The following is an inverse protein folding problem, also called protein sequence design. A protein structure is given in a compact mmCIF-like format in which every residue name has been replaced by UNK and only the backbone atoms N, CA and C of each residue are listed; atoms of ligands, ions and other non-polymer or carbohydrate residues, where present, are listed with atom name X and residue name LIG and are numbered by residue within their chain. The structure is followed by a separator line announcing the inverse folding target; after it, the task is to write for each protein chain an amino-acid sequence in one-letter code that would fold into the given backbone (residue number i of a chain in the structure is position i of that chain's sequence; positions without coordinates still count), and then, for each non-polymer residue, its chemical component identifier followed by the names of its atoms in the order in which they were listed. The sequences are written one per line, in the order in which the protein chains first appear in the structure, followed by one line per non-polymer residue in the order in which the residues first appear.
data_IF_345483303433
#
_entry.id   IF_345483303433
#
_cell.length_a   1.000
_cell.length_b   1.000
_cell.length_c   1.000
_cell.angle_alpha   90.00
_cell.angle_beta   90.00
_cell.angle_gamma   90.00
#
_symmetry.space_group_name_H-M   'P 1'
#
loop_
_entity.id
_entity.type
_entity.pdbx_description
1 polymer ?
#
# COMPACT_ATOMS: atom_id res chain seq x y z
N UNK A 1 -2.91 18.13 6.58
CA UNK A 1 -2.34 17.33 7.67
C UNK A 1 -4.32 17.59 8.87
N UNK A 2 -4.84 16.25 9.21
CA UNK A 2 -5.73 16.23 10.00
C UNK A 2 -5.42 17.05 11.03
N UNK A 3 -5.73 17.69 11.66
CA UNK A 3 -5.30 18.79 12.92
C UNK A 3 -5.90 17.74 14.32
N UNK A 4 -6.94 16.82 13.92
CA UNK A 4 -7.44 15.95 15.16
C UNK A 4 -6.98 14.68 15.59
N UNK A 5 -6.70 13.82 14.33
CA UNK A 5 -5.74 12.52 14.45
C UNK A 5 -4.49 12.78 14.16
N UNK A 6 -3.19 13.60 15.36
CA UNK A 6 -2.37 13.37 14.56
C UNK A 6 -1.29 11.98 15.06
N UNK A 7 -0.75 11.25 14.48
CA UNK A 7 0.10 10.51 14.86
C UNK A 7 1.06 10.74 15.91
N UNK A 8 1.19 10.30 17.24
CA UNK A 8 2.95 10.44 17.81
C UNK A 8 3.63 11.18 17.24
N UNK A 9 4.17 10.01 16.14
CA UNK A 9 5.66 10.77 15.57
C UNK A 9 5.46 12.03 14.70
N UNK A 10 4.36 12.53 14.58
CA UNK A 10 3.68 13.90 14.29
C UNK A 10 3.83 15.36 15.30
N UNK A 11 3.41 14.60 16.67
CA UNK A 11 3.81 15.34 17.75
C UNK A 11 4.88 15.48 17.96
N UNK A 12 5.74 14.59 17.65
CA UNK A 12 7.43 14.23 18.23
C UNK A 12 7.99 15.32 17.36
N UNK A 13 7.61 14.86 16.31
CA UNK A 13 8.24 17.03 15.45
C UNK A 13 7.97 17.69 15.58
N UNK A 14 6.74 18.20 16.14
CA UNK A 14 6.54 19.25 17.07
C UNK A 14 6.75 19.68 18.18
N UNK A 15 7.09 18.86 18.98
CA UNK A 15 7.75 18.95 20.39
C UNK A 15 8.72 19.61 20.43
N UNK A 16 9.78 19.42 19.84
CA UNK A 16 11.02 19.71 20.18
C UNK A 16 11.30 19.94 21.85
N UNK A 17 12.52 20.57 22.01
CA UNK A 17 12.68 21.16 23.33
C UNK A 17 12.22 22.61 23.95
N UNK A 18 11.35 22.93 23.24
CA UNK A 18 10.28 24.37 23.35
C UNK A 18 8.98 23.97 22.67
N UNK A 19 8.15 22.62 22.86
CA UNK A 19 7.25 22.50 22.27
C UNK A 19 6.06 22.87 23.28
N UNK A 20 5.22 24.39 22.56
CA UNK A 20 3.96 25.07 23.37
C UNK A 20 3.05 23.73 24.22
N UNK A 21 3.08 22.64 24.04
CA UNK A 21 2.05 21.51 24.07
C UNK A 21 2.68 20.25 25.08
N UNK A 22 3.88 20.79 25.87
CA UNK A 22 4.57 20.08 26.30
C UNK A 22 5.58 18.68 26.11
N UNK A 23 5.80 17.77 26.53
CA UNK A 23 7.15 16.71 26.27
C UNK A 23 6.64 15.00 26.16
N UNK A 24 5.47 15.03 26.27
CA UNK A 24 4.60 13.38 25.75
C UNK A 24 3.52 13.44 25.34
N UNK A 25 3.28 12.81 24.44
CA UNK A 25 2.21 11.96 23.62
C UNK A 25 1.38 10.83 24.24
N UNK A 26 1.19 11.65 25.46
CA UNK A 26 0.21 10.79 26.44
C UNK A 26 -1.01 11.25 26.88
N UNK A 27 -2.31 10.99 26.50
CA UNK A 27 -3.20 11.80 27.44
C UNK A 27 -3.48 11.65 28.49
N UNK A 28 -2.85 10.46 29.10
CA UNK A 28 -3.23 10.99 30.71
C UNK A 28 -2.08 11.67 31.44
N UNK A 29 -0.93 11.74 31.03
CA UNK A 29 0.25 12.37 31.76
C UNK A 29 0.60 13.80 31.30
N UNK A 30 -0.51 14.18 30.33
CA UNK A 30 -0.57 15.47 29.36
C UNK A 30 -1.67 16.40 28.64
N UNK A 31 -2.65 15.73 29.38
CA UNK A 31 -3.97 16.14 28.94
C UNK A 31 -4.32 17.71 28.28
N UNK A 32 -3.80 18.42 28.90
CA UNK A 32 -3.85 19.91 28.76
C UNK A 32 -3.19 20.43 27.59
N UNK A 33 -1.95 20.21 27.51
CA UNK A 33 -1.08 20.13 26.10
C UNK A 33 -1.69 19.21 25.09
N UNK A 34 -2.15 18.23 24.67
CA UNK A 34 -2.71 17.80 23.74
C UNK A 34 -3.63 18.37 23.51
N UNK A 35 -4.77 18.63 24.04
CA UNK A 35 -6.22 19.45 24.18
C UNK A 35 -5.65 20.41 23.43
N UNK A 36 -5.25 21.29 23.83
CA UNK A 36 -4.43 22.70 23.22
C UNK A 36 -4.05 21.93 21.98
N UNK A 37 -2.79 21.50 21.47
CA UNK A 37 -2.45 21.09 20.53
C UNK A 37 -3.75 20.72 19.19
N UNK A 38 -4.44 19.69 19.68
CA UNK A 38 -5.69 19.87 19.13
C UNK A 38 -6.26 21.22 18.70
N UNK A 39 -6.86 21.46 19.91
CA UNK A 39 -7.84 23.25 19.68
C UNK A 39 -6.50 24.00 18.82
N UNK A 40 -5.87 24.37 18.89
CA UNK A 40 -4.95 25.32 17.99
C UNK A 40 -5.00 24.56 16.17
N UNK A 41 -4.66 22.95 16.32
CA UNK A 41 -4.94 22.34 15.24
C UNK A 41 -6.37 22.65 14.29
N UNK A 42 -7.41 22.69 15.28
CA UNK A 42 -8.57 22.54 14.28
C UNK A 42 -8.92 24.32 14.06
N UNK A 43 -8.56 25.07 14.68
CA UNK A 43 -8.56 26.77 14.29
C UNK A 43 -7.78 26.80 12.96
N UNK A 44 -6.56 26.36 13.11
CA UNK A 44 -5.92 26.31 11.93
C UNK A 44 -6.65 25.81 10.70
N UNK A 45 -7.77 25.00 10.51
CA UNK A 45 -8.86 24.51 9.74
C UNK A 45 -9.77 25.17 9.08
N UNK A 46 -10.39 26.34 10.38
CA UNK A 46 -11.67 27.06 9.82
C UNK A 46 -11.04 27.57 8.79
N UNK A 47 -12.47 27.50 7.48
CA UNK A 47 -12.64 28.08 6.30
C UNK A 47 -12.10 27.28 5.33
N UNK A 48 -11.10 26.09 5.82
CA UNK A 48 -10.64 24.89 4.36
C UNK A 48 -11.82 23.76 4.81
N UNK A 49 -11.82 23.37 3.13
CA UNK A 49 -12.32 21.77 3.78
C UNK A 49 -11.48 20.50 3.89
N UNK A 50 -12.35 20.66 5.42
CA UNK A 50 -11.32 19.13 6.07
C UNK A 50 -12.28 18.29 6.39
N UNK A 51 -11.54 16.67 6.71
CA UNK A 51 -12.25 16.11 6.82
C UNK A 51 -11.67 15.27 7.82
N UNK A 52 -11.70 15.99 9.87
CA UNK A 52 -11.10 15.52 10.45
C UNK A 52 -11.43 14.31 11.00
N UNK A 53 -10.35 13.70 11.42
CA UNK A 53 -10.12 12.13 12.36
C UNK A 53 -10.09 12.18 13.41
N UNK A 54 -10.90 11.91 14.09
CA UNK A 54 -11.69 11.53 15.84
C UNK A 54 -11.00 10.03 16.15
N UNK A 55 -10.38 10.78 17.38
CA UNK A 55 -9.48 8.93 17.94
C UNK A 55 -7.83 9.23 18.30
N UNK A 56 -7.39 8.66 18.75
CA UNK A 56 -5.80 8.85 19.40
C UNK A 56 -5.17 7.38 19.45
N UNK A 57 -4.04 7.41 18.73
CA UNK A 57 -2.91 6.28 19.09
C UNK A 57 -1.59 6.46 19.68
N UNK A 58 -0.87 5.97 20.30
CA UNK A 58 0.34 6.16 21.03
C UNK A 58 1.33 6.47 20.04
N UNK A 59 2.64 6.76 20.54
CA UNK A 59 3.36 7.30 20.26
C UNK A 59 4.02 6.06 19.22
N UNK A 60 4.70 6.69 17.91
CA UNK A 60 4.83 5.54 16.64
C UNK A 60 4.10 4.47 16.54
N UNK A 61 2.91 4.86 16.75
CA UNK A 61 1.60 4.09 16.05
C UNK A 61 1.76 2.50 16.74
N UNK A 62 1.54 2.76 18.71
CA UNK A 62 1.56 2.13 19.42
C UNK A 62 0.54 2.04 20.08
N UNK A 63 0.06 0.98 21.29
CA UNK A 63 -1.41 1.29 22.28
C UNK A 63 -1.10 2.84 22.82
N UNK A 64 -2.10 3.18 23.05
CA UNK A 64 -2.13 4.42 24.27
C UNK A 64 -1.63 4.56 25.25
N UNK A 65 -1.79 3.44 26.06
CA UNK A 65 -1.65 3.06 27.57
C UNK A 65 -0.31 2.14 27.81
N UNK A 66 -0.43 1.60 26.45
CA UNK A 66 0.93 0.81 26.81
C UNK A 66 0.27 -0.79 26.31
N UNK A 67 1.68 -1.63 26.54
CA UNK A 67 1.07 -2.94 25.48
C UNK A 67 0.37 -3.63 26.49
N UNK A 68 0.59 -3.67 27.68
CA UNK A 68 0.01 -4.77 28.91
C UNK A 68 -1.03 -3.95 28.98
N UNK A 69 -1.68 -2.81 28.56
CA UNK A 69 -3.18 -2.33 29.06
C UNK A 69 -4.65 -2.86 28.42
N UNK A 70 -5.85 -3.14 29.35
CA UNK A 70 -6.38 -3.34 29.16
C UNK A 70 -7.17 -3.14 27.60
N UNK A 71 -8.16 -4.03 27.27
CA UNK A 71 -8.84 -2.63 26.39
C UNK A 71 -9.55 -2.39 26.75
N UNK A 72 -10.59 -2.63 27.82
CA UNK A 72 -11.68 -1.61 28.71
C UNK A 72 -10.96 -0.19 29.26
N UNK A 73 -9.51 -0.26 29.25
CA UNK A 73 -9.34 0.79 29.65
C UNK A 73 -9.03 2.01 28.33
N UNK A 74 -8.42 1.49 27.49
CA UNK A 74 -7.96 2.01 26.07
C UNK A 74 -9.37 2.56 25.82
N UNK A 75 -10.81 1.52 25.81
CA UNK A 75 -11.88 2.11 25.58
C UNK A 75 -12.59 3.49 26.27
N UNK A 76 -12.56 2.97 27.62
CA UNK A 76 -13.19 4.39 28.15
C UNK A 76 -12.16 5.56 28.15
N UNK A 77 -10.95 5.51 27.72
CA UNK A 77 -10.08 6.84 27.52
C UNK A 77 -10.10 7.46 26.12
N UNK A 78 -10.56 6.23 24.37
CA UNK A 78 -11.16 6.78 23.46
C UNK A 78 -12.71 7.19 23.43
N UNK A 79 -13.32 6.62 24.31
CA UNK A 79 -14.53 7.47 24.48
C UNK A 79 -14.54 9.06 24.77
N UNK A 80 -13.78 9.29 25.85
CA UNK A 80 -13.56 10.58 26.47
C UNK A 80 -12.56 11.84 25.17
N UNK A 81 -11.62 11.02 24.99
CA UNK A 81 -11.15 11.69 23.40
C UNK A 81 -11.67 12.05 22.78
N UNK A 82 -12.77 11.18 22.12
CA UNK A 82 -13.50 11.10 20.96
C UNK A 82 -14.64 12.69 21.12
N UNK A 83 -14.90 12.25 22.25
CA UNK A 83 -16.17 13.48 23.24
C UNK A 83 -15.74 14.83 22.49
N UNK A 84 -14.28 14.81 23.32
CA UNK A 84 -13.26 15.79 23.38
C UNK A 84 -13.04 16.50 21.93
N UNK A 85 -12.94 15.85 20.90
CA UNK A 85 -12.31 16.05 19.86
C UNK A 85 -13.68 16.70 18.85
N UNK A 86 -14.70 16.18 19.37
CA UNK A 86 -16.50 16.14 18.83
C UNK A 86 -16.60 17.84 19.44
N UNK A 87 -16.36 17.98 20.19
CA UNK A 87 -16.75 19.20 21.20
C UNK A 87 -15.98 20.46 20.38
N UNK A 88 -14.65 20.76 19.99
CA UNK A 88 -13.62 20.78 19.51
C UNK A 88 -14.20 20.99 17.91
N UNK A 89 -14.62 20.38 17.35
CA UNK A 89 -15.08 20.27 15.89
C UNK A 89 -16.12 21.10 15.59
N UNK A 90 -16.99 21.06 16.77
CA UNK A 90 -18.44 21.52 16.93
C UNK A 90 -18.29 23.20 16.98
N UNK A 91 -17.22 23.22 18.10
CA UNK A 91 -17.03 24.88 18.71
C UNK A 91 -16.64 25.85 17.36
N UNK A 92 -15.61 24.92 16.44
CA UNK A 92 -15.08 26.01 15.46
C UNK A 92 -14.88 25.79 14.20
N UNK A 93 -15.62 24.37 13.90
CA UNK A 93 -16.02 24.02 12.25
C UNK A 93 -17.16 23.93 12.02
N UNK A 94 -18.12 23.52 12.95
CA UNK A 94 -19.72 23.53 12.80
C UNK A 94 -20.15 24.48 13.04
N UNK A 95 -20.25 26.33 13.26
CA UNK A 95 -20.46 27.04 13.88
C UNK A 95 -21.73 27.94 13.07
N UNK A 96 -21.60 27.55 12.10
CA UNK A 96 -22.84 27.87 10.79
C UNK A 96 -24.57 26.65 10.54
N UNK A 97 -24.42 25.68 11.74
CA UNK A 97 -25.09 24.85 11.08
C UNK A 97 -24.38 23.57 10.21
N UNK A 98 -23.54 24.36 9.80
CA UNK A 98 -22.65 22.95 8.58
C UNK A 98 -21.89 21.79 9.60
N UNK A 99 -22.69 20.58 8.95
CA UNK A 99 -22.41 19.16 9.63
C UNK A 99 -20.95 19.28 9.05
N UNK A 100 -20.03 18.94 9.52
CA UNK A 100 -18.27 18.52 9.07
C UNK A 100 -18.37 17.09 9.30
N UNK A 101 -18.01 16.70 8.09
CA UNK A 101 -17.90 15.12 7.62
C UNK A 101 -16.60 14.80 8.95
N UNK A 102 -16.87 13.58 9.48
CA UNK A 102 -15.40 13.19 10.67
C UNK A 102 -15.04 11.83 10.43
N UNK A 103 -14.47 11.58 10.54
CA UNK A 103 -13.63 10.12 10.48
C UNK A 103 -13.18 9.05 11.58
N UNK A 104 -12.82 8.09 12.44
CA UNK A 104 -12.65 7.23 12.93
C UNK A 104 -12.01 5.84 12.05
N UNK A 105 -10.65 6.05 12.42
CA UNK A 105 -9.97 4.92 11.52
C UNK A 105 -9.69 4.02 13.11
N UNK A 106 -10.39 2.86 12.17
CA UNK A 106 -10.49 0.80 12.83
C UNK A 106 -9.45 0.72 12.04
N UNK A 107 -8.32 0.42 13.05
CA UNK A 107 -7.31 -0.06 12.34
C UNK A 107 -6.00 -0.61 13.46
N UNK A 108 -5.13 -1.65 13.27
CA UNK A 108 -4.47 -2.30 14.32
C UNK A 108 -4.83 -2.35 15.39
N UNK A 109 -4.83 -2.08 16.80
CA UNK A 109 -5.40 -2.07 17.77
C UNK A 109 -6.31 -1.51 18.11
N UNK A 110 -6.90 -0.69 17.64
CA UNK A 110 -7.87 0.16 17.34
C UNK A 110 -8.99 -1.00 16.82
N UNK A 111 -8.94 -1.78 15.97
CA UNK A 111 -9.71 -3.04 15.57
C UNK A 111 -10.78 -3.75 17.28
N UNK A 112 -9.72 -4.19 17.93
CA UNK A 112 -9.79 -4.75 19.19
C UNK A 112 -10.60 -3.28 20.10
N UNK A 113 -10.24 -2.58 20.02
CA UNK A 113 -11.00 -1.15 21.31
C UNK A 113 -12.42 -1.26 20.33
N UNK A 114 -12.45 -1.14 18.83
CA UNK A 114 -14.12 -1.17 18.63
C UNK A 114 -15.10 -2.23 18.47
N UNK A 115 -14.73 -3.38 17.92
CA UNK A 115 -15.20 -4.65 18.24
C UNK A 115 -15.52 -5.06 19.46
N UNK A 116 -14.35 -4.83 20.84
CA UNK A 116 -14.02 -5.77 22.01
C UNK A 116 -13.75 -6.94 21.87
N UNK A 117 -13.28 -6.97 22.85
CA UNK A 117 -12.82 -8.85 23.24
C UNK A 117 -13.41 -9.20 23.93
N UNK A 118 -13.78 -10.93 24.28
CA UNK A 118 -13.73 -11.87 25.33
C UNK A 118 -15.29 -11.44 26.05
N UNK A 119 -14.84 -10.81 26.78
CA UNK A 119 -15.99 -10.37 27.75
C UNK A 119 -16.10 -8.40 27.78
N UNK A 120 -14.91 -7.91 27.15
CA UNK A 120 -14.67 -6.60 26.95
C UNK A 120 -15.71 -5.73 25.94
N UNK A 121 -16.56 -5.09 26.39
CA UNK A 121 -17.18 -4.04 25.42
C UNK A 121 -16.28 -3.15 24.43
N UNK A 122 -16.92 -2.54 23.88
CA UNK A 122 -15.94 -2.37 22.63
C UNK A 122 -16.96 -0.76 22.41
N UNK A 123 -16.62 -0.07 21.41
CA UNK A 123 -16.60 1.25 20.72
C UNK A 123 -17.94 1.55 20.06
N UNK A 124 -18.36 -0.24 19.47
CA UNK A 124 -19.78 -0.37 18.77
C UNK A 124 -20.94 0.31 19.15
N UNK A 125 -21.31 0.95 19.12
CA UNK A 125 -22.56 1.35 19.52
C UNK A 125 -22.01 2.41 20.54
N UNK A 126 -21.08 3.39 20.27
CA UNK A 126 -21.18 4.79 20.75
C UNK A 126 -21.65 6.30 20.57
N UNK A 127 -22.60 6.59 21.35
CA UNK A 127 -23.33 7.47 20.51
C UNK A 127 -22.42 8.28 19.25
N UNK A 128 -21.56 8.32 20.51
CA UNK A 128 -20.50 9.72 19.47
C UNK A 128 -19.70 9.58 18.14
N UNK A 129 -19.77 8.15 18.09
CA UNK A 129 -19.52 7.73 16.72
C UNK A 129 -20.73 7.62 15.66
N UNK A 130 -21.86 8.30 16.35
CA UNK A 130 -22.97 7.30 15.12
C UNK A 130 -23.26 8.70 14.12
N UNK A 131 -22.31 9.70 13.71
CA UNK A 131 -21.87 10.69 13.06
C UNK A 131 -20.77 10.72 12.21
N UNK A 132 -19.73 9.79 12.68
CA UNK A 132 -18.54 9.77 12.07
C UNK A 132 -18.25 8.43 10.97
N UNK A 133 -17.58 8.57 10.06
CA UNK A 133 -17.52 7.48 9.33
C UNK A 133 -16.50 6.88 9.58
N UNK A 134 -16.75 5.56 9.89
CA UNK A 134 -15.77 4.19 10.07
C UNK A 134 -15.11 3.68 8.93
N UNK A 135 -13.76 4.06 9.17
CA UNK A 135 -12.99 3.70 8.43
C UNK A 135 -12.10 2.32 8.85
N UNK A 136 -12.87 1.07 8.17
CA UNK A 136 -12.28 0.03 8.04
C UNK A 136 -10.96 -0.22 7.34
N UNK A 137 -10.62 -1.08 7.48
CA UNK A 137 -8.54 -1.48 6.63
C UNK A 137 -8.85 -2.80 6.17
N UNK A 138 -7.72 -3.14 5.15
CA UNK A 138 -7.16 -4.04 5.08
C UNK A 138 -6.45 -4.83 6.03
N UNK A 139 -5.89 -6.05 5.75
CA UNK A 139 -4.53 -6.91 6.48
C UNK A 139 -3.42 -6.07 6.09
N UNK A 140 -3.35 -5.18 5.25
CA UNK A 140 -1.63 -3.99 5.19
C UNK A 140 -1.04 -4.54 3.81
N UNK A 141 -1.95 -6.36 2.79
CA UNK A 141 -1.57 -6.63 2.16
C UNK A 141 -2.20 -7.06 1.27
N UNK A 142 -3.42 -6.31 1.10
CA UNK A 142 -4.48 -6.00 0.17
C UNK A 142 -5.60 -7.43 0.18
N UNK A 143 -6.12 -7.67 1.48
CA UNK A 143 -6.96 -8.50 2.27
C UNK A 143 -7.72 -8.08 2.92
N UNK A 144 -8.94 -7.93 2.51
CA UNK A 144 -10.30 -7.48 3.88
C UNK A 144 -10.24 -8.41 5.35
N UNK A 145 -10.00 -7.60 6.17
CA UNK A 145 -9.92 -7.89 7.32
C UNK A 145 -11.64 -8.56 8.21
N UNK A 146 -12.47 -7.27 8.04
CA UNK A 146 -13.85 -6.91 8.70
C UNK A 146 -14.66 -5.96 7.73
N UNK A 147 -15.47 -6.38 7.85
CA UNK A 147 -16.66 -5.83 6.69
C UNK A 147 -18.06 -5.56 7.89
N UNK A 148 -18.89 -4.70 7.36
CA UNK A 148 -20.11 -4.35 8.07
C UNK A 148 -20.74 -5.68 8.25
N UNK A 149 -21.42 -6.12 9.59
CA UNK A 149 -22.53 -6.58 9.61
C UNK A 149 -23.79 -6.03 9.19
N UNK A 150 -24.49 -6.99 8.86
CA UNK A 150 -26.10 -6.29 7.83
C UNK A 150 -26.55 -5.59 8.80
N UNK A 151 -26.67 -5.51 10.54
CA UNK A 151 -27.66 -4.69 11.55
C UNK A 151 -26.82 -3.42 11.63
N UNK A 152 -25.34 -3.14 11.20
CA UNK A 152 -24.73 -2.18 11.09
C UNK A 152 -24.75 -0.83 9.58
N UNK A 153 -25.00 -1.66 8.79
CA UNK A 153 -24.98 -1.14 7.54
C UNK A 153 -25.58 0.59 7.00
N UNK A 154 -26.51 0.51 8.23
CA UNK A 154 -26.85 1.53 8.21
C UNK A 154 -26.68 2.76 9.21
N UNK A 155 -25.66 2.54 9.62
CA UNK A 155 -24.81 3.69 10.39
C UNK A 155 -24.96 4.94 9.39
N UNK A 156 -25.04 5.82 10.61
CA UNK A 156 -25.35 7.62 9.88
C UNK A 156 -24.03 8.19 9.00
N UNK A 157 -23.05 7.97 9.94
CA UNK A 157 -21.72 8.29 9.37
C UNK A 157 -21.04 7.52 8.38
N UNK A 158 -21.66 6.29 7.81
CA UNK A 158 -21.13 5.26 6.82
C UNK A 158 -19.93 4.64 6.84
N UNK A 159 -19.43 3.87 5.97
CA UNK A 159 -17.98 3.22 6.30
C UNK A 159 -17.13 3.52 5.28
N UNK A 160 -15.92 3.87 5.37
CA UNK A 160 -15.22 3.86 4.57
C UNK A 160 -13.62 2.64 4.48
N UNK A 161 -12.92 1.89 3.83
CA UNK A 161 -12.08 1.54 3.47
C UNK A 161 -10.61 2.44 3.18
N UNK A 162 -9.63 1.54 4.01
CA UNK A 162 -8.44 2.15 3.76
C UNK A 162 -7.58 1.21 3.01
N UNK A 163 -7.58 0.65 2.10
CA UNK A 163 -6.83 -0.01 0.96
C UNK A 163 -5.27 0.21 0.92
N UNK A 164 -4.15 -0.55 1.12
CA UNK A 164 -2.64 -0.71 0.53
C UNK A 164 -2.54 -1.44 -0.71
N UNK A 165 -1.80 -0.37 -1.69
CA UNK A 165 -0.63 -0.95 -2.56
C UNK A 165 0.38 -0.77 -2.38
N UNK A 166 0.72 -0.23 -1.29
CA UNK A 166 1.81 -0.21 -0.83
C UNK A 166 2.08 -0.28 0.72
N UNK A 167 2.82 -0.88 1.62
CA UNK A 167 2.94 -1.23 2.84
C UNK A 167 4.39 -0.38 3.40
N UNK A 168 4.41 -0.04 4.45
CA UNK A 168 5.93 0.47 5.19
C UNK A 168 5.91 -0.45 6.48
N UNK A 169 6.23 -1.46 7.02
CA UNK A 169 6.07 -2.04 8.36
C UNK A 169 6.39 -3.94 8.00
N UNK A 170 6.01 -4.21 9.84
CA UNK A 170 6.20 -5.55 10.14
C UNK A 170 5.16 -6.71 8.94
N UNK A 171 5.12 -7.53 8.66
CA UNK A 171 6.56 -8.80 9.14
C UNK A 171 7.64 -8.23 8.04
N UNK A 172 7.13 -7.41 6.88
CA UNK A 172 7.71 -7.04 5.01
C UNK A 172 7.49 -5.39 4.73
N UNK A 173 8.28 -5.08 4.50
CA UNK A 173 7.61 -4.24 4.05
C UNK A 173 7.41 -4.50 2.23
N UNK A 174 6.85 -3.38 1.71
CA UNK A 174 6.89 -3.88 -0.01
C UNK A 174 6.51 -2.59 -0.57
N UNK A 175 7.33 -2.19 -1.48
CA UNK A 175 7.28 -0.01 -1.75
C UNK A 175 8.55 0.41 -2.73
N UNK A 176 8.82 -1.19 -3.50
CA UNK A 176 9.44 -1.08 -4.99
C UNK A 176 8.62 -0.30 -6.00
N UNK A 177 8.01 -1.40 -6.58
CA UNK A 177 6.97 -1.76 -7.57
C UNK A 177 6.14 -2.29 -7.75
N UNK A 178 4.57 -2.25 -8.31
CA UNK A 178 3.65 -2.04 -8.20
C UNK A 178 3.85 -4.04 -8.21
N UNK A 179 3.17 -4.36 -7.21
CA UNK A 179 2.54 -6.11 -6.93
C UNK A 179 1.30 -6.51 -6.65
N UNK A 180 0.17 -5.73 -6.72
CA UNK A 180 -0.83 -5.97 -6.66
C UNK A 180 -1.69 -6.08 -8.01
N UNK A 181 -2.03 -6.94 -8.20
CA UNK A 181 -2.48 -7.58 -9.77
C UNK A 181 -3.85 -6.50 -9.84
N UNK A 182 -4.90 -5.93 -11.05
CA UNK A 182 -6.21 -5.79 -10.71
C UNK A 182 -7.07 -6.48 -10.32
N UNK A 183 -7.28 -7.63 -10.44
CA UNK A 183 -7.80 -8.74 -10.32
C UNK A 183 -8.17 -8.72 -8.52
N UNK A 184 -6.95 -8.63 -8.19
CA UNK A 184 -6.82 -8.86 -6.78
C UNK A 184 -7.63 -7.18 -5.93
N UNK A 185 -7.54 -6.55 -7.11
CA UNK A 185 -7.65 -4.74 -6.41
C UNK A 185 -9.78 -5.10 -6.36
N UNK A 186 -10.49 -5.69 -7.35
CA UNK A 186 -11.52 -5.78 -8.23
C UNK A 186 -12.17 -6.83 -7.13
N UNK A 187 -11.81 -8.05 -6.88
CA UNK A 187 -12.54 -8.75 -5.90
C UNK A 187 -12.08 -8.31 -4.70
N UNK A 188 -11.60 -7.50 -3.62
CA UNK A 188 -11.62 -6.93 -2.74
C UNK A 188 -12.37 -5.55 -2.26
N UNK A 189 -12.40 -4.90 -3.13
CA UNK A 189 -13.24 -3.34 -3.45
C UNK A 189 -14.41 -4.01 -3.66
N UNK A 190 -14.81 -5.01 -4.54
CA UNK A 190 -16.12 -4.94 -4.61
C UNK A 190 -16.62 -5.63 -3.71
N UNK A 191 -16.45 -7.27 -2.98
CA UNK A 191 -16.74 -7.50 -2.41
C UNK A 191 -16.88 -6.05 -0.62
N UNK A 192 -16.44 -5.25 -0.79
CA UNK A 192 -16.23 -4.01 0.38
C UNK A 192 -17.75 -2.81 -0.10
N UNK A 193 -17.77 -3.05 -1.52
CA UNK A 193 -19.03 -2.40 -1.92
C UNK A 193 -20.31 -2.93 -1.66
N UNK A 194 -20.14 -4.22 -1.59
CA UNK A 194 -21.46 -4.92 -1.30
C UNK A 194 -22.11 -4.91 -0.37
N UNK A 195 -20.88 -5.01 0.56
CA UNK A 195 -20.86 -4.88 2.01
C UNK A 195 -21.79 -3.58 2.97
N UNK A 196 -21.79 -2.88 1.90
CA UNK A 196 -22.07 -1.39 2.11
C UNK A 196 -21.12 -0.06 2.52
N UNK A 197 -19.60 -0.07 2.17
CA UNK A 197 -18.78 0.31 2.56
C UNK A 197 -18.57 1.26 1.03
N UNK A 198 -19.05 2.07 1.19
CA UNK A 198 -19.49 3.22 0.05
C UNK A 198 -19.40 4.73 -0.10
N UNK A 199 -18.88 5.18 1.50
CA UNK A 199 -18.75 6.61 2.19
C UNK A 199 -17.27 7.24 1.46
N UNK A 200 -16.32 6.45 1.58
CA UNK A 200 -14.86 6.74 1.43
C UNK A 200 -13.84 5.52 1.32
N UNK A 201 -13.21 6.28 0.19
CA UNK A 201 -12.17 4.92 0.06
C UNK A 201 -10.90 5.78 -0.05
N UNK A 202 -9.93 5.28 0.92
CA UNK A 202 -8.48 6.05 0.99
C UNK A 202 -7.99 4.57 0.75
N UNK A 203 -6.39 4.92 0.12
CA UNK A 203 -5.20 4.37 -0.63
C UNK A 203 -3.80 4.81 -0.30
N UNK A 204 -3.26 3.53 0.46
CA UNK A 204 -1.93 4.12 0.36
C UNK A 204 -1.29 3.50 -0.58
N UNK A 205 -0.57 4.48 -1.25
CA UNK A 205 0.52 4.09 -2.89
C UNK A 205 2.01 4.45 -2.31
N UNK A 206 2.36 4.76 -1.18
CA UNK A 206 3.77 5.42 -0.95
C UNK A 206 4.22 5.85 -1.87
N UNK A 207 5.05 6.05 -2.77
CA UNK A 207 5.29 6.70 -4.01
C UNK A 207 4.51 6.31 -5.01
N UNK A 208 3.95 7.68 -5.51
CA UNK A 208 2.70 7.20 -6.74
C UNK A 208 3.62 6.41 -8.07
N UNK A 209 4.87 6.71 -8.41
CA UNK A 209 6.02 6.01 -9.20
C UNK A 209 5.69 5.11 -9.09
N UNK A 210 5.45 4.17 -10.35
CA UNK A 210 5.40 2.49 -10.51
C UNK A 210 4.10 2.12 -9.93
N UNK A 211 3.21 2.97 -8.93
CA UNK A 211 2.14 2.45 -8.69
C UNK A 211 0.95 2.80 -10.15
N UNK A 212 1.20 3.61 -10.56
CA UNK A 212 0.17 4.44 -12.17
C UNK A 212 -0.67 3.67 -12.50
N UNK A 213 -0.87 2.64 -13.00
CA UNK A 213 -1.91 1.50 -13.55
C UNK A 213 -2.63 1.26 -12.18
N UNK A 214 -1.80 0.48 -11.26
CA UNK A 214 -2.96 -0.32 -10.25
C UNK A 214 -3.84 1.17 -9.63
N UNK A 215 -3.33 2.12 -9.41
CA UNK A 215 -4.04 3.28 -8.62
C UNK A 215 -4.86 4.13 -9.50
N UNK A 216 -4.64 4.15 -10.63
CA UNK A 216 -5.55 4.65 -11.67
C UNK A 216 -6.99 3.68 -11.64
N UNK A 217 -6.78 2.32 -11.49
CA UNK A 217 -8.05 1.71 -11.74
C UNK A 217 -8.71 1.43 -10.45
N UNK A 218 -7.89 2.04 -9.08
CA UNK A 218 -8.66 1.91 -7.87
C UNK A 218 -10.02 3.13 -7.78
N UNK A 219 -9.07 4.06 -8.57
CA UNK A 219 -9.59 5.65 -8.60
C UNK A 219 -10.82 5.18 -9.09
N UNK A 220 -10.13 4.46 -10.57
CA UNK A 220 -12.03 4.57 -11.80
C UNK A 220 -12.99 3.66 -11.08
N UNK A 221 -12.62 2.49 -10.58
CA UNK A 221 -13.55 2.03 -10.09
C UNK A 221 -14.50 2.14 -8.72
N UNK A 222 -13.72 3.53 -7.92
CA UNK A 222 -14.25 4.40 -6.65
C UNK A 222 -14.97 4.99 -6.85
N UNK A 223 -14.71 5.78 -8.22
CA UNK A 223 -15.61 6.74 -9.68
C UNK A 223 -16.45 6.59 -10.02
N UNK A 224 -16.30 4.97 -11.23
CA UNK A 224 -17.55 4.39 -11.80
C UNK A 224 -17.51 2.84 -11.19
N UNK A 225 -18.25 2.75 -10.18
CA UNK A 225 -18.35 1.18 -9.65
C UNK A 225 -19.42 0.25 -10.66
N UNK A 226 -20.16 1.02 -11.40
CA UNK A 226 -21.66 0.61 -11.85
C UNK A 226 -20.79 0.14 -13.47
N UNK A 227 -19.56 0.50 -13.95
CA UNK A 227 -18.85 0.40 -15.03
C UNK A 227 -17.66 -0.66 -14.73
N UNK A 228 -16.94 -1.04 -13.34
CA UNK A 228 -15.72 -1.23 -13.09
C UNK A 228 -16.27 -2.28 -12.17
N UNK A 229 -17.21 -2.41 -11.55
CA UNK A 229 -17.10 -3.36 -9.96
C UNK A 229 -18.15 -4.54 -10.29
N UNK A 230 -18.80 -5.24 -9.30
CA UNK A 230 -19.75 -6.69 -9.24
C UNK A 230 -20.32 -7.23 -10.49
N UNK A 231 -20.95 -6.08 -10.99
CA UNK A 231 -21.94 -6.59 -11.98
C UNK A 231 -20.96 -6.24 -13.54
N UNK A 232 -19.87 -6.00 -13.80
CA UNK A 232 -19.31 -5.93 -14.77
C UNK A 232 -18.12 -7.46 -15.03
N UNK A 233 -18.60 -8.37 -15.43
CA UNK A 233 -17.77 -9.43 -14.70
C UNK A 233 -16.31 -9.83 -16.02
N UNK A 234 -15.31 -9.30 -15.67
CA UNK A 234 -13.84 -9.46 -16.85
C UNK A 234 -13.78 -7.92 -16.84
N UNK A 235 -13.83 -7.00 -15.87
CA UNK A 235 -13.54 -5.54 -15.82
C UNK A 235 -12.20 -4.92 -16.06
N UNK A 236 -11.52 -6.11 -15.27
CA UNK A 236 -10.05 -5.92 -15.04
C UNK A 236 -9.51 -5.69 -16.35
N UNK A 237 -9.78 -7.01 -16.92
CA UNK A 237 -9.25 -7.24 -19.03
C UNK A 237 -9.86 -6.00 -19.75
N UNK A 238 -11.13 -5.36 -19.97
CA UNK A 238 -11.58 -4.37 -20.29
C UNK A 238 -10.75 -3.19 -19.63
N UNK A 239 -10.71 -2.93 -18.57
CA UNK A 239 -9.88 -1.66 -18.44
C UNK A 239 -7.98 -1.68 -18.65
N UNK A 240 -8.10 -2.41 -18.80
CA UNK A 240 -6.37 -2.77 -19.12
C UNK A 240 -6.45 -2.54 -20.41
N UNK A 241 -7.10 -3.06 -21.26
CA UNK A 241 -7.40 -2.62 -22.42
C UNK A 241 -7.77 -1.04 -23.10
N UNK A 242 -8.45 -0.71 -22.36
CA UNK A 242 -9.02 0.55 -22.37
C UNK A 242 -7.64 1.60 -21.81
N UNK A 243 -7.18 1.41 -20.37
CA UNK A 243 -5.64 2.24 -20.50
C UNK A 243 -4.61 2.25 -21.27
N UNK A 244 -4.45 1.05 -21.36
CA UNK A 244 -3.91 1.12 -22.66
C UNK A 244 -3.76 1.78 -24.10
N UNK A 245 -4.80 1.77 -24.37
CA UNK A 245 -5.32 2.46 -25.72
C UNK A 245 -4.92 4.53 -25.32
N UNK A 246 -5.80 4.46 -24.50
CA UNK A 246 -5.59 5.37 -23.56
C UNK A 246 -3.94 6.30 -23.55
N UNK A 247 -3.15 5.65 -23.24
CA UNK A 247 -1.89 5.88 -22.68
C UNK A 247 -0.99 5.64 -23.96
N UNK A 248 -1.15 5.06 -24.90
CA UNK A 248 -0.28 4.43 -25.85
C UNK A 248 -0.83 4.53 -27.18
N UNK A 249 -2.48 4.22 -27.96
CA UNK A 249 -3.02 3.98 -28.81
C UNK A 249 -2.96 5.23 -29.93
N UNK A 250 -2.51 6.08 -29.67
CA UNK A 250 -1.85 7.33 -30.67
C UNK A 250 -0.57 6.68 -32.05
N UNK A 251 0.14 5.74 -31.09
CA UNK A 251 1.37 5.68 -31.65
C UNK A 251 1.72 4.15 -31.66
N UNK A 252 0.49 3.28 -31.24
CA UNK A 252 1.03 1.81 -31.32
C UNK A 252 -0.14 1.31 -31.67
N UNK A 253 0.12 -0.11 -32.88
CA UNK A 253 -0.80 -0.96 -33.35
C UNK A 253 -1.40 -1.94 -32.54
N UNK A 254 -2.52 -2.84 -32.90
CA UNK A 254 -3.35 -3.22 -31.92
C UNK A 254 -2.39 -4.51 -31.53
N UNK A 255 -1.85 -4.90 -32.40
CA UNK A 255 -1.04 -6.01 -31.96
C UNK A 255 0.02 -5.49 -31.09
N UNK A 256 0.76 -4.45 -31.35
CA UNK A 256 1.89 -3.53 -30.12
C UNK A 256 0.91 -3.16 -28.90
N UNK A 257 -0.33 -2.99 -29.05
CA UNK A 257 -0.96 -3.15 -27.72
C UNK A 257 -0.71 -4.18 -26.76
N UNK A 258 -1.54 -5.61 -27.91
CA UNK A 258 -1.54 -7.01 -27.13
C UNK A 258 -0.24 -7.15 -25.97
N UNK A 259 0.94 -7.02 -26.96
CA UNK A 259 2.24 -7.18 -26.17
C UNK A 259 2.50 -6.13 -24.74
N UNK A 260 2.37 -5.18 -25.36
CA UNK A 260 2.02 -4.52 -24.35
C UNK A 260 1.25 -4.92 -22.59
N UNK A 261 0.19 -5.08 -23.20
CA UNK A 261 -0.95 -5.84 -21.99
C UNK A 261 0.08 -7.08 -21.37
N UNK A 262 0.33 -8.13 -22.57
CA UNK A 262 1.31 -9.05 -21.80
C UNK A 262 2.50 -9.04 -21.05
N UNK A 263 3.36 -7.65 -21.18
CA UNK A 263 4.03 -7.69 -20.45
C UNK A 263 3.68 -6.82 -18.92
N UNK A 264 2.46 -6.06 -19.17
CA UNK A 264 1.92 -5.17 -17.80
C UNK A 264 1.65 -6.21 -16.82
N UNK A 265 0.43 -7.27 -17.37
CA UNK A 265 0.04 -8.27 -16.95
C UNK A 265 0.50 -9.52 -16.05
N UNK A 266 1.80 -9.41 -17.05
CA UNK A 266 3.03 -10.41 -17.11
C UNK A 266 3.34 -10.36 -15.53
N UNK A 267 4.65 -9.41 -15.90
CA UNK A 267 4.97 -8.86 -14.26
C UNK A 267 4.16 -8.56 -13.36
N UNK A 268 3.14 -8.08 -13.29
CA UNK A 268 2.12 -8.06 -12.05
C UNK A 268 1.32 -9.15 -11.43
N UNK A 269 1.14 -10.34 -12.66
CA UNK A 269 1.38 -11.23 -11.96
C UNK A 269 2.13 -12.25 -11.21
N UNK A 270 3.29 -11.82 -11.77
CA UNK A 270 4.80 -12.18 -11.08
C UNK A 270 4.73 -11.93 -9.69
N UNK A 271 4.63 -10.83 -9.55
CA UNK A 271 4.91 -10.18 -8.09
C UNK A 271 4.01 -10.42 -7.54
N UNK A 272 2.53 -10.55 -7.58
CA UNK A 272 1.45 -10.80 -7.35
C UNK A 272 1.49 -12.28 -6.68
N UNK A 273 2.13 -13.17 -7.21
CA UNK A 273 2.28 -14.52 -6.74
C UNK A 273 3.24 -14.38 -5.28
N UNK A 274 4.26 -13.67 -5.55
CA UNK A 274 5.21 -13.28 -4.47
C UNK A 274 5.84 -11.68 -5.26
N UNK A 275 5.79 -10.74 -4.06
CA UNK A 275 6.58 -9.60 -3.78
C UNK A 275 7.77 -10.01 -3.82
N UNK A 276 8.41 -9.02 -4.76
CA UNK A 276 9.70 -9.06 -4.62
C UNK A 276 10.58 -8.41 -3.40
N UNK A 277 9.97 -8.26 -2.73
CA UNK A 277 10.60 -8.07 -1.38
C UNK A 277 10.49 -9.50 -0.26
N UNK A 278 9.22 -10.02 -0.89
CA UNK A 278 9.53 -11.51 -0.09
C UNK A 278 9.90 -12.36 -0.72
N UNK A 279 10.60 -12.20 -1.98
CA UNK A 279 11.45 -13.45 -2.37
C UNK A 279 12.81 -13.78 -1.66
N UNK A 280 13.16 -14.75 -1.79
CA UNK A 280 14.42 -15.53 -1.47
C UNK A 280 14.51 -16.72 -2.56
N UNK A 281 16.24 -17.16 -2.22
CA UNK A 281 16.34 -18.64 -2.77
C UNK A 281 15.96 -19.54 -2.76
N UNK A 282 14.75 -19.68 -1.86
CA UNK A 282 14.04 -20.75 -1.48
C UNK A 282 12.41 -20.70 -1.84
N UNK A 283 12.20 -19.87 -2.04
CA UNK A 283 10.64 -19.22 -2.60
C UNK A 283 9.89 -20.25 -3.50
N UNK A 284 10.80 -20.50 -4.36
CA UNK A 284 10.89 -21.22 -5.78
C UNK A 284 11.88 -22.71 -5.87
N UNK A 285 11.99 -23.02 -4.67
CA UNK A 285 13.03 -23.76 -4.74
C UNK A 285 13.50 -25.35 -5.59
N UNK A 286 14.29 -25.11 -6.76
CA UNK A 286 14.62 -26.12 -7.78
C UNK A 286 14.40 -27.36 -7.23
N UNK A 287 14.20 -28.08 -6.26
CA UNK A 287 13.77 -29.47 -5.79
C UNK A 287 12.44 -29.68 -6.01
N UNK A 288 11.52 -28.31 -6.12
CA UNK A 288 10.24 -28.77 -5.73
C UNK A 288 10.17 -29.13 -7.79
N UNK A 289 9.95 -30.10 -7.65
CA UNK A 289 9.57 -30.87 -8.98
C UNK A 289 10.15 -29.89 -10.51
N UNK A 290 9.10 -29.21 -11.57
CA UNK A 290 9.66 -27.90 -12.71
C UNK A 290 9.17 -26.62 -12.03
N UNK A 291 9.54 -26.72 -10.76
CA UNK A 291 8.51 -25.42 -10.76
C UNK A 291 9.32 -23.77 -11.15
N UNK A 292 10.48 -24.29 -10.40
CA UNK A 292 11.69 -23.06 -10.73
C UNK A 292 11.86 -22.77 -12.19
N UNK A 293 11.76 -23.85 -12.98
CA UNK A 293 12.03 -23.73 -14.61
C UNK A 293 10.83 -23.28 -15.25
N UNK A 294 9.54 -23.29 -14.55
CA UNK A 294 7.85 -23.11 -15.38
C UNK A 294 8.18 -21.64 -15.06
N UNK A 295 8.66 -20.80 -13.84
CA UNK A 295 8.68 -19.46 -13.61
C UNK A 295 10.41 -18.65 -14.61
N UNK A 296 10.99 -19.40 -14.41
CA UNK A 296 12.29 -19.17 -15.52
C UNK A 296 11.85 -18.94 -17.05
N UNK A 297 11.16 -20.03 -17.44
CA UNK A 297 10.59 -19.33 -18.90
C UNK A 297 9.65 -18.59 -19.25
N UNK A 298 8.61 -18.30 -17.66
CA UNK A 298 7.93 -16.99 -17.65
C UNK A 298 8.46 -15.84 -17.99
N UNK A 299 9.63 -15.84 -16.99
CA UNK A 299 10.49 -14.40 -16.76
C UNK A 299 11.05 -14.65 -18.71
N UNK A 300 11.69 -15.29 -18.78
CA UNK A 300 12.23 -15.31 -19.91
C UNK A 300 11.70 -14.57 -21.29
N UNK A 301 10.05 -15.60 -21.40
CA UNK A 301 8.87 -14.87 -22.14
C UNK A 301 9.09 -13.17 -22.29
N UNK A 302 8.48 -12.46 -20.76
CA UNK A 302 8.36 -11.85 -20.47
C UNK A 302 9.40 -10.58 -20.40
N UNK A 303 11.03 -11.10 -20.32
CA UNK A 303 12.14 -9.96 -20.65
C UNK A 303 11.94 -9.65 -22.52
N UNK A 304 11.42 -10.90 -23.03
CA UNK A 304 11.36 -10.63 -24.64
C UNK A 304 10.87 -10.08 -25.30
N UNK A 305 9.63 -10.12 -24.71
CA UNK A 305 8.47 -9.42 -24.94
C UNK A 305 8.65 -7.73 -24.41
N UNK A 306 9.20 -7.37 -23.41
CA UNK A 306 9.10 -6.20 -22.96
C UNK A 306 10.39 -5.53 -23.60
N UNK A 307 11.45 -6.23 -24.06
CA UNK A 307 12.48 -5.79 -24.45
C UNK A 307 12.11 -5.45 -26.05
N UNK A 308 11.47 -6.39 -26.89
CA UNK A 308 10.99 -6.30 -28.34
C UNK A 308 10.27 -4.89 -27.88
N UNK A 309 9.17 -4.71 -27.21
CA UNK A 309 8.32 -3.78 -27.12
C UNK A 309 9.18 -2.30 -27.08
N UNK A 310 10.07 -2.11 -26.12
CA UNK A 310 10.50 -1.00 -25.73
C UNK A 310 11.49 -0.55 -27.18
N UNK A 311 12.65 -1.69 -28.16
CA UNK A 311 12.99 -1.41 -29.18
C UNK A 311 12.13 -0.30 -30.09
N UNK A 312 10.72 -1.47 -30.48
CA UNK A 312 9.82 -0.55 -31.31
C UNK A 312 9.57 1.08 -30.76
N UNK A 313 9.00 1.44 -29.82
CA UNK A 313 8.78 2.35 -29.32
C UNK A 313 9.62 3.26 -29.39
N UNK A 314 11.04 2.71 -28.79
CA UNK A 314 12.08 3.70 -29.22
C UNK A 314 12.66 3.97 -30.44
N UNK A 315 12.32 3.17 -31.18
CA UNK A 315 12.46 3.60 -32.90
C UNK A 315 12.07 4.70 -33.39
N UNK A 316 11.04 4.91 -32.46
CA UNK A 316 9.67 5.75 -33.00
C UNK A 316 10.01 7.21 -32.24
N UNK A 317 10.82 7.20 -30.71
CA UNK A 317 10.94 8.02 -30.38
C UNK A 317 10.29 8.52 -29.56
N UNK A 318 9.90 7.27 -28.76
CA UNK A 318 7.98 7.13 -28.16
C UNK A 318 7.99 6.57 -27.07
N UNK A 319 9.60 5.52 -26.50
CA UNK A 319 9.62 4.77 -25.37
C UNK A 319 9.51 5.45 -23.96
N UNK A 320 9.11 6.83 -23.64
CA UNK A 320 9.29 7.03 -22.34
C UNK A 320 8.39 7.04 -21.80
N UNK A 321 7.11 6.48 -21.56
CA UNK A 321 5.97 6.68 -21.13
C UNK A 321 6.07 5.30 -21.11
N UNK A 322 6.17 4.04 -21.87
CA UNK A 322 6.61 2.86 -21.76
C UNK A 322 8.04 2.56 -21.08
N UNK A 323 8.99 3.39 -20.94
CA UNK A 323 9.74 2.58 -20.09
C UNK A 323 9.88 2.66 -18.78
N UNK A 324 8.86 4.34 -18.08
CA UNK A 324 9.08 4.85 -16.69
C UNK A 324 7.57 4.07 -16.53
N UNK A 325 6.75 3.46 -17.30
CA UNK A 325 5.08 3.15 -16.50
C UNK A 325 5.44 2.00 -16.45
N UNK A 326 6.32 0.88 -17.08
CA UNK A 326 5.80 -0.65 -17.82
C UNK A 326 7.32 -1.25 -17.89
N UNK A 327 8.37 -1.10 -18.24
CA UNK A 327 9.29 -1.61 -18.49
C UNK A 327 10.46 -1.89 -17.62
N UNK A 328 10.44 -0.55 -16.97
CA UNK A 328 11.55 -0.43 -15.83
C UNK A 328 10.72 -1.73 -14.75
N UNK A 329 9.56 -1.21 -14.45
CA UNK A 329 9.03 -2.38 -13.20
C UNK A 329 9.09 -3.75 -13.65
N UNK A 330 8.59 -3.92 -14.79
CA UNK A 330 8.60 -5.38 -15.71
C UNK A 330 9.94 -6.18 -15.71
N UNK A 331 11.36 -5.35 -16.47
CA UNK A 331 12.66 -5.45 -16.38
C UNK A 331 13.67 -6.19 -15.04
N UNK A 332 13.06 -5.28 -13.75
CA UNK A 332 13.74 -5.08 -12.41
C UNK A 332 13.16 -6.42 -11.85
N UNK A 333 11.76 -6.49 -12.21
CA UNK A 333 10.97 -7.56 -11.04
C UNK A 333 11.32 -9.19 -11.73
N UNK A 334 11.63 -9.03 -13.25
CA UNK A 334 12.16 -10.65 -13.72
C UNK A 334 13.66 -10.39 -13.31
N UNK A 335 14.17 -9.62 -13.51
CA UNK A 335 15.92 -9.55 -12.76
C UNK A 335 16.03 -10.25 -11.70
N UNK A 336 15.66 -9.51 -11.07
CA UNK A 336 15.49 -10.03 -8.98
C UNK A 336 14.71 -11.13 -9.05
N UNK A 337 14.18 -12.21 -9.82
CA UNK A 337 13.14 -12.99 -9.51
C UNK A 337 14.24 -14.29 -10.25
N UNK A 338 14.63 -13.94 -11.40
CA UNK A 338 15.73 -14.77 -11.98
C UNK A 338 16.78 -14.65 -10.94
N UNK A 339 17.38 -14.01 -10.42
CA UNK A 339 18.41 -13.80 -9.67
C UNK A 339 18.32 -14.71 -8.22
N UNK A 340 17.15 -14.58 -7.45
CA UNK A 340 17.10 -15.78 -6.57
C UNK A 340 16.63 -17.06 -7.06
N UNK A 341 15.88 -17.39 -8.36
CA UNK A 341 15.91 -18.94 -8.77
C UNK A 341 17.48 -19.57 -8.88
N UNK A 342 18.35 -18.28 -9.34
CA UNK A 342 19.91 -19.00 -9.91
C UNK A 342 20.62 -18.87 -8.39
N UNK A 343 20.19 -17.98 -7.58
CA UNK A 343 20.71 -18.29 -6.22
C UNK A 343 20.35 -20.23 -5.77
N UNK A 344 18.95 -20.19 -5.45
CA UNK A 344 18.76 -21.69 -5.30
C UNK A 344 19.60 -22.57 -5.73
N UNK A 345 19.50 -22.20 -7.15
CA UNK A 345 20.44 -23.36 -7.93
C UNK A 345 21.65 -23.58 -7.55
N UNK A 346 22.36 -22.58 -7.43
CA UNK A 346 23.76 -23.02 -6.98
C UNK A 346 23.92 -23.04 -5.84
N UNK A 347 22.90 -23.21 -4.42
CA UNK A 347 22.80 -23.51 -3.04
C UNK A 347 22.60 -24.96 -3.12
N UNK A 348 21.72 -25.21 -3.90
CA UNK A 348 21.12 -26.88 -4.21
C UNK A 348 22.29 -27.75 -4.85
N UNK A 349 22.93 -27.21 -5.90
CA UNK A 349 24.17 -27.91 -6.45
C UNK A 349 25.60 -28.07 -5.77
N UNK A 350 25.64 -26.74 -5.45
CA UNK A 350 26.66 -26.81 -4.33
C UNK A 350 26.88 -27.36 -3.01
N UNK A 351 25.74 -27.87 -2.38
CA UNK A 351 25.05 -28.88 -1.00
C UNK A 351 25.50 -30.09 -1.87
N UNK A 352 24.98 -30.50 -3.48
CA UNK A 352 25.24 -31.66 -3.68
C UNK A 352 26.79 -31.61 -4.47
N UNK A 353 27.95 -31.08 -4.13
CA UNK A 353 29.10 -31.10 -4.63
C UNK A 353 29.19 -31.18 -6.20
N UNK A 354 28.01 -30.65 -6.91
CA UNK A 354 28.08 -30.22 -8.02
C UNK A 354 28.83 -29.50 -9.21
N UNK A 355 29.66 -29.20 -9.45
CA UNK A 355 30.38 -28.26 -10.25
C UNK A 355 29.77 -27.13 -10.92
N UNK A 356 28.65 -27.60 -11.14
CA UNK A 356 27.93 -26.89 -12.16
C UNK A 356 27.38 -25.25 -10.87
N UNK A 357 26.86 -25.60 -9.79
CA UNK A 357 26.98 -24.77 -8.87
C UNK A 357 27.75 -23.63 -9.56
N UNK A 358 29.15 -23.47 -9.57
CA UNK A 358 29.39 -22.59 -10.19
C UNK A 358 29.02 -21.60 -11.30
N UNK A 359 28.77 -22.33 -12.12
CA UNK A 359 27.94 -21.47 -13.11
C UNK A 359 26.72 -20.80 -12.61
N UNK A 360 25.97 -21.58 -11.98
CA UNK A 360 24.85 -20.45 -11.05
C UNK A 360 25.03 -19.56 -9.89
N UNK A 361 26.04 -19.36 -9.25
CA UNK A 361 26.35 -18.64 -8.89
C UNK A 361 27.48 -17.52 -9.63
N UNK A 362 28.01 -17.42 -10.73
CA UNK A 362 27.90 -17.16 -11.75
C UNK A 362 27.02 -16.10 -12.89
N UNK A 363 25.99 -16.70 -12.83
CA UNK A 363 24.72 -15.93 -13.33
C UNK A 363 24.10 -15.21 -12.32
N UNK A 364 24.30 -15.66 -10.88
CA UNK A 364 23.51 -14.79 -9.90
C UNK A 364 24.35 -13.15 -9.95
N UNK A 365 25.62 -13.27 -9.74
CA UNK A 365 26.47 -12.27 -9.71
C UNK A 365 25.97 -11.05 -10.99
N UNK A 366 25.82 -11.83 -12.07
CA UNK A 366 25.21 -11.40 -13.02
C UNK A 366 24.28 -10.27 -13.24
N UNK A 367 23.26 -11.15 -12.26
CA UNK A 367 21.93 -10.45 -11.85
C UNK A 367 21.90 -9.60 -11.13
N UNK A 368 22.79 -9.74 -9.78
CA UNK A 368 22.89 -8.65 -8.91
C UNK A 368 23.62 -7.14 -9.78
N UNK A 369 24.50 -7.74 -10.94
CA UNK A 369 25.10 -6.29 -11.34
C UNK A 369 24.08 -5.81 -12.36
N UNK A 370 23.38 -6.24 -13.00
CA UNK A 370 22.06 -6.05 -13.71
C UNK A 370 20.98 -5.26 -12.99
N UNK A 371 20.89 -5.90 -11.84
CA UNK A 371 19.90 -4.59 -10.64
C UNK A 371 20.76 -3.35 -10.39
N UNK A 372 22.14 -3.29 -10.81
CA UNK A 372 22.39 -1.97 -10.54
C UNK A 372 22.51 -0.88 -11.51
N UNK A 373 22.66 -1.76 -13.01
CA UNK A 373 22.62 -1.08 -14.24
C UNK A 373 21.09 -0.68 -14.54
N UNK A 374 19.96 -1.55 -13.81
CA UNK A 374 18.26 -1.22 -13.98
C UNK A 374 18.87 0.45 -12.98
N UNK A 375 19.10 0.39 -12.10
CA UNK A 375 18.92 1.32 -10.90
C UNK A 375 19.15 2.53 -11.75
N UNK A 376 20.32 2.66 -12.13
CA UNK A 376 20.97 3.61 -12.70
C UNK A 376 20.58 3.97 -14.14
N UNK A 377 20.08 3.07 -14.98
CA UNK A 377 19.29 3.46 -16.22
C UNK A 377 18.15 4.46 -15.45
N UNK A 378 17.31 4.18 -14.52
CA UNK A 378 16.33 4.73 -14.13
C UNK A 378 16.51 5.95 -13.51
N UNK A 379 17.35 6.32 -12.45
CA UNK A 379 18.15 7.42 -12.39
C UNK A 379 18.01 8.08 -13.31
N UNK A 380 19.15 7.89 -14.53
CA UNK A 380 19.41 8.81 -15.54
C UNK A 380 18.36 9.25 -16.24
N UNK A 381 17.30 8.30 -16.45
CA UNK A 381 16.55 8.53 -17.12
C UNK A 381 15.74 10.28 -17.25
N UNK A 382 15.35 10.92 -18.42
CA UNK A 382 15.57 12.32 -18.63
C UNK A 382 16.01 12.75 -17.83
N UNK A 383 17.31 12.98 -17.87
CA UNK A 383 17.86 13.96 -17.43
C UNK A 383 18.13 13.91 -15.42
N UNK A 384 17.33 12.45 -14.79
CA UNK A 384 17.71 12.74 -13.39
C UNK A 384 16.02 12.84 -13.15
N UNK A 385 15.34 12.77 -14.00
CA UNK A 385 13.45 12.97 -13.56
C UNK A 385 12.86 12.10 -12.28
N UNK A 386 13.41 11.15 -12.44
CA UNK A 386 12.84 10.45 -11.21
C UNK A 386 13.57 9.45 -10.87
N UNK A 387 14.79 10.08 -10.13
CA UNK A 387 16.12 9.67 -9.68
C UNK A 387 16.25 9.99 -8.45
N UNK A 388 16.09 8.45 -7.55
CA UNK A 388 15.73 8.53 -6.09
C UNK A 388 14.16 7.42 -6.26
N UNK A 389 13.80 6.95 -7.11
CA UNK A 389 12.32 6.15 -7.35
C UNK A 389 12.54 4.83 -7.26
N UNK A 390 14.10 4.86 -7.58
CA UNK A 390 14.10 3.36 -8.05
C UNK A 390 14.98 2.87 -6.22
N UNK A 391 15.44 3.43 -5.88
CA UNK A 391 15.99 2.90 -4.78
C UNK A 391 15.83 2.00 -3.75
N UNK A 392 14.18 2.18 -3.44
CA UNK A 392 13.47 1.48 -2.28
C UNK A 392 14.45 -0.23 -2.57
N UNK A 393 14.84 -0.73 -1.13
CA UNK A 393 15.02 -2.30 -0.62
C UNK A 393 14.29 -2.96 -1.45
N UNK A 394 15.16 -4.11 -1.67
CA UNK A 394 13.98 -5.33 -2.82
C UNK A 394 14.65 -6.21 -2.58
N UNK A 395 16.17 -6.62 -2.22
CA UNK A 395 16.66 -7.80 -1.94
C UNK A 395 17.45 -7.81 -0.30
N UNK A 396 17.37 -9.35 -0.48
CA UNK A 396 17.85 -9.84 1.21
C UNK A 396 16.97 -9.07 2.34
N UNK A 397 15.56 -9.06 1.76
CA UNK A 397 15.17 -8.24 3.38
C UNK A 397 14.71 -9.66 3.78
N UNK A 398 14.90 -9.13 5.60
CA UNK A 398 15.30 -10.16 6.90
C UNK A 398 14.09 -9.62 8.12
N UNK A 399 13.96 -8.59 7.82
CA UNK A 399 12.53 -7.99 8.52
C UNK A 399 11.91 -6.98 7.78
N UNK A 400 11.29 -6.03 8.73
CA UNK A 400 9.95 -4.92 7.76
C UNK A 400 11.14 -3.55 7.24
N UNK A 401 12.28 -3.58 7.74
CA UNK A 401 12.80 -2.26 7.66
C UNK A 401 14.01 -2.17 6.47
N UNK A 402 15.37 -1.52 5.85
CA UNK A 402 16.26 -1.74 4.81
C UNK A 402 17.47 -1.54 5.86
N UNK A 403 17.65 -1.71 7.27
CA UNK A 403 19.06 -1.98 8.01
C UNK A 403 19.16 -2.90 7.57
N UNK A 404 18.71 -4.24 7.79
CA UNK A 404 18.94 -5.84 7.47
C UNK A 404 18.57 -6.37 6.22
N UNK A 405 19.24 -5.81 5.30
CA UNK A 405 19.27 -6.62 4.15
C UNK A 405 20.55 -7.44 4.19
N UNK A 406 20.43 -8.76 2.79
CA UNK A 406 21.54 -9.23 2.29
C UNK A 406 21.43 -9.92 1.53
N UNK A 407 22.45 -9.59 0.26
CA UNK A 407 22.50 -10.57 -1.46
C UNK A 407 22.29 -11.98 -1.14
N UNK A 408 21.28 -12.46 -1.74
CA UNK A 408 21.59 -13.84 -1.88
C UNK A 408 22.38 -14.78 -1.94
#
# INVERSE_FOLDING_TARGET
MNPVCVQGGEYSKVRGSHSPYGDAWDYVKNKEGILKFWEDGIKRSVGHHVFPTVGMRGENDSKMLGEDSLISDNVRLLKEIITKQKEMIHTYLEKDEKTVPKLFAVYKEVEDYYFGGGTEEGLRGFEDLDDVTLLLCDDNFGNMRALPEKFERDHKGGFGMYYHLDYHGDPVSYEWVASTPLNRIWEQMTETWEYGVRKLWIVNVGDVKFQEFPLNYFMNLAYDFDTWGSEAPNSTGAYTEKWIKDTFGEYTSEDERREIRDVLEGYLRLNGLRRPESLNDTVYHPAHELECERILTQCEILEKKNESVRQILRSRGKENAYYSMIYFSAAASVNLLKMQLYSGKNHLYANQGKAVANLYGEMTEQFIKRDEELAQEMADFKNGKWAGMELASHIGFTNWNDEDWRYP
#
